data_IF_828646798449
#
_entry.id   IF_828646798449
#
_cell.length_a   1.000
_cell.length_b   1.000
_cell.length_c   1.000
_cell.angle_alpha   90.00
_cell.angle_beta   90.00
_cell.angle_gamma   90.00
#
_symmetry.space_group_name_H-M   'P 1'
#
loop_
_entity.id
_entity.type
_entity.pdbx_description
1 polymer ?
#
# COMPACT_ATOMS: atom_id res chain seq x y z
N UNK A 1 2.61 5.82 3.79
CA UNK A 1 1.78 4.31 2.96
C UNK A 1 1.99 3.13 3.75
N UNK A 2 0.67 2.25 3.79
CA UNK A 2 0.40 0.72 3.81
C UNK A 2 -0.69 0.08 2.54
N UNK A 3 0.08 -0.94 2.51
CA UNK A 3 -1.11 -1.92 1.62
C UNK A 3 -2.15 -2.61 2.62
N UNK A 4 -3.47 -2.26 2.52
CA UNK A 4 -4.18 -3.11 3.25
C UNK A 4 -5.11 -4.30 2.33
N UNK A 5 -4.73 -5.44 2.95
CA UNK A 5 -5.17 -6.37 2.35
C UNK A 5 -6.67 -7.11 3.01
N UNK A 6 -7.73 -7.89 2.21
CA UNK A 6 -8.47 -7.72 3.08
C UNK A 6 -9.06 -9.25 2.30
N UNK A 7 -9.19 -10.42 2.74
CA UNK A 7 -10.17 -11.68 2.31
C UNK A 7 -11.23 -12.32 2.94
N UNK A 8 -12.08 -12.70 2.39
CA UNK A 8 -13.25 -14.12 2.94
C UNK A 8 -13.14 -15.07 2.79
N UNK A 9 -11.76 -15.62 2.17
CA UNK A 9 -10.79 -16.80 2.48
C UNK A 9 -9.99 -17.40 3.47
N UNK A 10 -10.57 -18.08 4.42
CA UNK A 10 -9.60 -18.58 5.57
C UNK A 10 -8.29 -19.56 5.23
N UNK A 11 -7.97 -18.82 6.12
CA UNK A 11 -6.11 -19.40 5.68
C UNK A 11 -5.56 -18.99 4.69
N UNK A 12 -5.92 -18.15 3.88
CA UNK A 12 -5.44 -17.41 2.69
C UNK A 12 -4.11 -17.03 3.15
N UNK A 13 -3.92 -16.25 3.82
CA UNK A 13 -2.38 -15.55 4.87
C UNK A 13 -1.62 -16.38 5.90
N UNK A 14 -1.27 -17.94 5.76
CA UNK A 14 -1.04 -18.96 5.94
C UNK A 14 -0.32 -19.66 4.90
N UNK A 15 -0.94 -18.89 3.45
CA UNK A 15 0.37 -19.45 2.17
C UNK A 15 0.82 -18.40 1.48
N UNK A 16 1.87 -18.97 1.29
CA UNK A 16 2.85 -17.34 0.68
C UNK A 16 2.66 -17.00 -0.48
N UNK A 17 1.16 -17.02 -0.84
CA UNK A 17 0.88 -16.33 -2.23
C UNK A 17 -0.84 -16.00 -2.02
N UNK A 18 -1.58 -14.94 -2.67
CA UNK A 18 -3.04 -14.77 -2.55
C UNK A 18 -3.07 -14.34 -4.27
N UNK A 19 -4.50 -15.22 -4.83
CA UNK A 19 -4.67 -13.90 -6.05
C UNK A 19 -6.10 -12.98 -5.50
N UNK A 20 -6.25 -11.97 -6.06
CA UNK A 20 -6.83 -10.92 -6.01
C UNK A 20 -7.83 -10.88 -7.40
N UNK A 21 -8.72 -10.34 -7.47
CA UNK A 21 -9.63 -10.16 -8.66
C UNK A 21 -9.36 -8.56 -8.76
N UNK A 22 -8.79 -8.60 -10.11
CA UNK A 22 -7.86 -6.91 -10.29
C UNK A 22 -8.94 -5.71 -10.35
N UNK A 23 -10.82 -6.02 -10.11
CA UNK A 23 -11.62 -5.01 -9.74
C UNK A 23 -11.44 -4.67 -8.16
N UNK A 24 -10.98 -5.40 -7.40
CA UNK A 24 -10.87 -5.39 -6.03
C UNK A 24 -9.49 -4.72 -5.28
N UNK A 25 -8.64 -4.28 -6.58
CA UNK A 25 -7.38 -3.78 -5.99
C UNK A 25 -7.97 -2.22 -6.49
N UNK A 26 -7.51 -1.23 -5.49
CA UNK A 26 -7.28 0.30 -4.96
C UNK A 26 -8.98 0.41 -4.46
N UNK A 27 -10.00 -0.48 -4.17
CA UNK A 27 -11.12 -0.27 -3.60
C UNK A 27 -10.41 0.05 -2.44
N UNK A 28 -11.26 1.35 -1.65
CA UNK A 28 -11.36 2.07 -0.46
C UNK A 28 -9.82 2.89 -0.58
N UNK A 29 -9.18 3.01 -1.50
CA UNK A 29 -7.89 4.52 -1.68
C UNK A 29 -8.37 5.46 -1.76
N UNK A 30 -7.85 6.47 -1.80
CA UNK A 30 -8.51 7.63 -2.25
C UNK A 30 -7.63 7.85 -3.45
N UNK A 31 -8.95 8.89 -4.64
CA UNK A 31 -8.86 8.87 -5.74
C UNK A 31 -8.11 9.04 -6.21
N UNK A 32 -6.79 10.26 -5.72
CA UNK A 32 -5.30 10.68 -6.06
C UNK A 32 -4.57 9.72 -5.95
N UNK A 33 -4.20 9.05 -4.75
CA UNK A 33 -3.98 7.85 -4.56
C UNK A 33 -4.06 6.81 -5.93
N UNK A 34 -5.54 6.45 -6.10
CA UNK A 34 -5.57 5.37 -6.70
C UNK A 34 -5.50 5.42 -8.76
N UNK A 35 -5.61 6.75 -8.72
CA UNK A 35 -4.85 7.62 -10.12
C UNK A 35 -3.73 7.02 -10.39
N UNK A 36 -2.36 6.96 -8.98
CA UNK A 36 -1.13 7.32 -9.92
C UNK A 36 -1.01 5.29 -9.25
N UNK A 37 -1.67 4.64 -8.83
CA UNK A 37 -1.36 2.94 -9.06
C UNK A 37 -2.31 2.25 -10.02
N UNK A 38 -3.17 3.14 -10.89
CA UNK A 38 -3.79 2.29 -11.82
C UNK A 38 -3.45 1.67 -12.99
N UNK A 39 -2.34 2.32 -13.61
CA UNK A 39 -1.34 1.52 -14.57
C UNK A 39 -0.15 0.36 -14.25
N UNK A 40 -0.50 -0.30 -13.03
CA UNK A 40 0.11 -1.03 -12.25
C UNK A 40 1.74 -1.47 -13.18
N UNK A 41 2.07 0.08 -13.41
CA UNK A 41 3.87 -0.05 -13.89
C UNK A 41 5.00 -0.79 -13.14
N UNK A 42 5.60 -1.67 -13.81
CA UNK A 42 6.80 -1.93 -12.99
C UNK A 42 7.55 -1.26 -11.89
N UNK A 43 7.82 0.00 -11.86
CA UNK A 43 8.09 1.12 -10.88
C UNK A 43 7.21 1.47 -9.92
N UNK A 44 5.82 1.64 -10.57
CA UNK A 44 4.39 1.53 -9.28
C UNK A 44 4.53 -0.27 -8.75
N UNK A 45 4.96 -1.41 -8.81
CA UNK A 45 4.82 -2.35 -8.28
C UNK A 45 5.65 -2.36 -7.85
N UNK A 46 6.84 -1.59 -7.93
CA UNK A 46 8.24 -1.98 -6.75
C UNK A 46 7.73 -1.09 -5.61
N UNK A 47 7.24 -0.15 -5.95
CA UNK A 47 6.64 0.77 -4.65
C UNK A 47 5.48 0.49 -4.04
N UNK A 48 4.86 -0.56 -4.64
CA UNK A 48 3.92 -1.42 -3.90
C UNK A 48 4.54 -2.12 -3.12
N UNK A 49 5.23 -3.05 -3.25
CA UNK A 49 6.38 -4.05 -2.76
C UNK A 49 6.85 -3.13 -1.37
N UNK A 50 7.34 -2.32 -1.67
CA UNK A 50 8.04 -1.22 -0.84
C UNK A 50 7.63 -0.83 0.52
N UNK A 51 5.93 -0.93 0.50
CA UNK A 51 5.15 -0.48 1.38
C UNK A 51 4.96 -1.47 2.66
N UNK A 52 4.49 -1.12 3.65
CA UNK A 52 3.99 -2.65 4.77
C UNK A 52 2.98 -3.12 4.47
N UNK A 53 2.20 -3.74 4.87
CA UNK A 53 0.65 -4.50 4.22
C UNK A 53 0.36 -4.75 6.24
N UNK A 54 -1.01 -5.13 5.91
CA UNK A 54 -1.96 -5.27 6.64
C UNK A 54 -2.68 -6.32 6.32
N UNK A 55 -2.49 -7.66 6.39
CA UNK A 55 -2.99 -8.75 6.55
C UNK A 55 -4.35 -9.33 6.83
N UNK A 56 -5.32 -9.25 6.75
CA UNK A 56 -7.16 -9.33 7.59
C UNK A 56 -7.60 -10.12 6.77
N UNK A 57 -8.56 -10.56 7.28
CA UNK A 57 -10.16 -11.31 7.02
C UNK A 57 -10.97 -10.53 7.32
N UNK A 58 -12.27 -11.06 6.27
CA UNK A 58 -13.54 -10.41 6.32
C UNK A 58 -14.17 -10.42 7.37
N UNK A 59 -15.18 -9.44 8.04
CA UNK A 59 -15.10 -9.62 9.84
C UNK A 59 -14.10 -9.05 10.48
N UNK A 60 -14.74 -9.45 11.71
CA UNK A 60 -14.00 -8.87 13.22
C UNK A 60 -13.20 -10.17 13.67
N UNK A 61 -13.59 -11.45 13.29
CA UNK A 61 -13.43 -12.45 14.30
C UNK A 61 -11.68 -12.87 14.29
N UNK A 62 -10.82 -12.65 13.74
CA UNK A 62 -9.55 -12.88 13.10
C UNK A 62 -8.47 -11.96 13.04
N UNK A 63 -7.03 -12.42 13.84
CA UNK A 63 -6.03 -11.48 14.06
C UNK A 63 -5.99 -11.16 12.80
N UNK A 64 -5.79 -9.70 12.50
CA UNK A 64 -4.75 -8.84 11.31
C UNK A 64 -3.43 -9.07 11.57
N UNK A 65 -2.74 -9.70 10.77
CA UNK A 65 -1.26 -10.16 10.53
C UNK A 65 -0.37 -8.57 9.72
N UNK A 66 0.53 -8.42 10.48
CA UNK A 66 1.88 -7.48 9.75
C UNK A 66 2.87 -8.04 8.73
N UNK A 67 3.05 -7.41 7.60
CA UNK A 67 3.91 -8.07 7.04
C UNK A 67 4.48 -7.15 5.50
N UNK A 68 5.10 -8.01 4.50
CA UNK A 68 5.53 -7.45 3.25
C UNK A 68 4.81 -8.12 1.82
N UNK A 69 4.78 -7.34 1.10
CA UNK A 69 4.21 -7.99 -0.31
C UNK A 69 6.16 -8.66 -0.80
N UNK A 70 6.56 -9.19 -1.46
CA UNK A 70 7.57 -9.62 -2.17
C UNK A 70 7.57 -10.27 -3.49
N UNK A 71 6.40 -9.70 -4.05
CA UNK A 71 6.25 -10.24 -5.50
C UNK A 71 4.67 -9.54 -5.82
N UNK A 72 4.50 -9.14 -7.05
CA UNK A 72 3.05 -9.05 -7.70
C UNK A 72 3.16 -8.87 -9.23
N UNK A 73 2.26 -9.70 -9.47
CA UNK A 73 2.20 -10.23 -11.03
C UNK A 73 0.69 -10.22 -12.06
N UNK A 74 0.47 -9.43 -12.67
CA UNK A 74 -0.82 -9.20 -13.63
C UNK A 74 -0.99 -10.92 -14.05
N UNK A 75 -2.14 -11.19 -14.22
CA UNK A 75 -2.57 -12.20 -15.12
C UNK A 75 -4.22 -12.13 -14.95
N UNK A 76 -4.31 -11.85 -16.43
CA UNK A 76 -5.57 -11.46 -16.91
C UNK A 76 -6.06 -10.39 -15.91
N UNK A 77 -7.23 -11.13 -15.58
CA UNK A 77 -8.68 -10.13 -14.79
C UNK A 77 -7.92 -10.53 -13.07
N UNK A 78 -6.59 -10.81 -12.53
CA UNK A 78 -6.25 -11.02 -11.16
C UNK A 78 -4.89 -10.56 -11.42
N UNK A 79 -4.65 -10.43 -9.82
CA UNK A 79 -3.41 -10.06 -9.02
C UNK A 79 -2.53 -11.10 -8.35
N UNK A 80 -1.63 -11.94 -8.92
CA UNK A 80 -1.13 -12.70 -7.64
C UNK A 80 -0.18 -11.82 -6.96
N UNK A 81 -0.39 -12.15 -6.24
CA UNK A 81 0.69 -11.26 -5.18
C UNK A 81 1.18 -12.86 -4.10
N UNK A 82 2.76 -12.22 -4.00
CA UNK A 82 3.37 -12.90 -2.83
C UNK A 82 3.70 -12.54 -2.10
N UNK A 83 3.95 -12.91 -0.50
CA UNK A 83 4.01 -12.23 0.72
C UNK A 83 5.15 -12.85 1.79
N UNK A 84 5.15 -12.26 2.34
CA UNK A 84 5.97 -12.39 3.51
C UNK A 84 5.21 -11.63 5.12
N UNK A 85 4.98 -12.86 5.76
CA UNK A 85 4.29 -12.15 7.59
C UNK A 85 5.36 -12.16 8.05
N UNK A 86 5.52 -10.73 8.80
CA UNK A 86 6.51 -10.43 9.98
C UNK A 86 6.39 -10.81 11.18
N UNK A 87 7.20 -12.45 11.80
CA UNK A 87 7.31 -13.15 12.77
C UNK A 87 8.00 -12.15 13.88
N UNK A 88 8.08 -11.46 14.05
CA UNK A 88 8.44 -10.30 15.00
C UNK A 88 7.31 -9.36 15.64
N UNK A 89 6.22 -9.50 14.56
CA UNK A 89 4.87 -8.72 15.45
C UNK A 89 3.98 -10.00 15.17
N UNK A 90 3.67 -10.03 16.57
CA UNK A 90 2.50 -10.87 16.72
C UNK A 90 1.33 -10.36 16.32
N UNK A 91 0.25 -11.24 15.66
CA UNK A 91 -0.87 -11.29 15.37
C UNK A 91 -1.60 -10.15 16.19
N UNK A 92 -2.32 -9.27 15.65
CA UNK A 92 -3.04 -7.89 16.10
C UNK A 92 -4.54 -8.39 16.53
N UNK A 93 -5.42 -8.38 17.42
CA UNK A 93 -6.65 -8.29 17.27
C UNK A 93 -7.41 -7.65 16.72
N UNK A 94 -8.13 -7.88 16.08
CA UNK A 94 -9.52 -6.47 15.06
C UNK A 94 -9.66 -5.63 16.26
N UNK A 95 -10.29 -6.10 17.91
CA UNK A 95 -10.49 -4.99 18.45
C UNK A 95 -9.77 -3.69 19.71
N UNK A 96 -8.18 -4.38 18.80
CA UNK A 96 -7.04 -3.66 19.32
C UNK A 96 -6.86 -2.42 18.10
N UNK A 97 -7.37 -3.21 17.19
CA UNK A 97 -7.29 -2.10 15.57
C UNK A 97 -8.33 -0.88 15.67
N UNK A 98 -9.71 -1.40 16.06
CA UNK A 98 -10.84 -0.66 15.37
C UNK A 98 -10.67 0.79 16.22
N UNK A 99 -10.50 0.78 17.47
CA UNK A 99 -9.92 2.45 18.20
C UNK A 99 -9.39 2.83 17.46
N UNK A 100 -8.44 2.87 16.73
CA UNK A 100 -7.21 3.29 15.89
C UNK A 100 -7.96 3.41 14.01
N UNK A 101 -8.63 2.03 13.61
CA UNK A 101 -8.75 2.50 12.43
C UNK A 101 -9.09 3.82 11.52
N UNK A 102 -10.07 4.89 11.90
CA UNK A 102 -10.04 5.94 11.43
C UNK A 102 -8.14 6.84 11.66
N UNK A 103 -7.16 6.33 12.04
CA UNK A 103 -6.05 7.16 12.31
C UNK A 103 -5.40 6.20 11.20
N UNK A 104 -5.90 5.13 10.38
CA UNK A 104 -5.40 4.56 9.41
C UNK A 104 -5.99 4.53 8.15
N UNK A 105 -6.89 5.49 8.15
CA UNK A 105 -7.72 5.68 6.92
C UNK A 105 -8.59 4.40 6.89
N UNK A 106 -9.00 3.35 7.95
CA UNK A 106 -10.06 2.18 7.78
C UNK A 106 -10.95 2.70 7.80
N UNK A 107 -11.97 2.57 6.99
CA UNK A 107 -13.83 3.02 6.97
C UNK A 107 -14.50 2.07 7.71
N UNK A 108 -15.48 2.07 8.79
CA UNK A 108 -16.17 1.14 9.11
C UNK A 108 -17.08 -0.36 8.10
N UNK A 109 -16.96 0.21 6.69
CA UNK A 109 -17.41 -1.27 6.03
C UNK A 109 -16.17 -2.27 5.33
N UNK A 110 -15.05 -1.81 5.39
CA UNK A 110 -14.15 -2.14 5.03
C UNK A 110 -13.91 -3.84 4.75
N UNK A 111 -13.57 -3.63 6.00
CA UNK A 111 -12.89 -4.98 6.67
C UNK A 111 -13.72 -6.23 6.65
N UNK A 112 -15.10 -5.74 5.74
CA UNK A 112 -16.09 -6.65 5.37
C UNK A 112 -16.31 -7.35 4.15
N UNK A 113 -15.02 -6.76 3.58
CA UNK A 113 -15.15 -7.27 2.01
C UNK A 113 -13.56 -7.31 1.63
N UNK A 114 -13.85 -8.44 0.69
CA UNK A 114 -12.41 -8.51 -0.17
C UNK A 114 -11.98 -7.85 -0.93
N UNK A 115 -10.51 -7.18 -0.66
CA UNK A 115 -9.95 -5.89 -1.20
C UNK A 115 -8.82 -5.93 -1.11
N UNK A 116 -8.29 -4.93 -1.85
CA UNK A 116 -6.68 -4.43 -2.03
C UNK A 116 -6.44 -2.73 -1.61
N UNK A 117 -6.74 -1.98 -0.62
CA UNK A 117 -6.58 -0.97 -0.85
C UNK A 117 -4.88 -0.36 -0.48
N UNK A 118 -4.59 0.96 -0.93
CA UNK A 118 -3.46 1.55 -0.42
C UNK A 118 -4.11 2.76 0.21
N UNK A 119 -3.09 3.44 1.03
CA UNK A 119 -3.87 3.98 2.16
C UNK A 119 -2.71 4.79 2.45
N UNK A 120 -2.86 5.97 2.53
CA UNK A 120 -1.89 7.22 2.47
C UNK A 120 -1.45 7.52 4.36
N UNK A 121 -1.32 6.50 5.12
CA UNK A 121 -1.21 6.61 6.71
C UNK A 121 0.14 6.03 6.82
N UNK A 122 1.03 6.39 8.07
CA UNK A 122 2.10 5.79 8.53
C UNK A 122 1.78 4.86 9.28
N UNK A 123 1.63 2.69 8.38
CA UNK A 123 1.20 1.88 9.75
C UNK A 123 1.38 1.73 10.86
N UNK A 124 3.37 1.82 10.83
CA UNK A 124 4.01 1.84 11.68
C UNK A 124 4.10 2.87 13.35
N UNK A 125 4.31 4.12 12.37
CA UNK A 125 3.99 5.43 13.38
C UNK A 125 2.60 5.15 14.18
N UNK A 126 1.31 4.79 13.39
CA UNK A 126 0.19 4.60 14.26
C UNK A 126 0.09 3.47 15.41
N UNK A 127 0.63 2.33 15.22
CA UNK A 127 0.61 1.14 15.60
C UNK A 127 1.75 1.04 16.78
N UNK A 128 2.63 1.92 16.94
CA UNK A 128 3.64 2.02 17.90
C UNK A 128 2.85 3.72 18.98
N UNK A 129 2.18 4.25 18.55
CA UNK A 129 1.61 5.56 19.12
C UNK A 129 0.27 5.02 20.03
N UNK A 130 -0.15 4.08 19.29
CA UNK A 130 -1.61 2.88 19.74
C UNK A 130 -0.84 2.28 21.06
N UNK A 131 0.11 1.53 21.50
CA UNK A 131 0.93 0.66 21.63
C UNK A 131 0.65 -0.50 21.62
N UNK A 132 0.42 -0.93 20.12
CA UNK A 132 0.19 -2.31 19.81
C UNK A 132 1.75 -3.12 19.57
N UNK A 133 2.93 -2.09 19.03
CA UNK A 133 3.78 -2.66 18.58
C UNK A 133 4.80 -1.32 19.28
N UNK A 134 6.41 -2.12 19.29
CA UNK A 134 7.10 -1.06 20.23
C UNK A 134 8.32 -0.47 18.72
N UNK A 135 8.77 -0.02 18.77
CA UNK A 135 10.20 0.47 17.63
C UNK A 135 10.59 -0.72 17.22
N UNK A 136 11.21 -1.46 17.82
CA UNK A 136 12.28 -2.47 18.09
C UNK A 136 11.55 -3.57 17.14
N UNK A 137 9.92 -3.77 17.13
CA UNK A 137 9.81 -4.86 16.23
C UNK A 137 9.72 -3.90 14.67
N UNK A 138 9.34 -2.90 14.46
CA UNK A 138 9.54 -2.18 12.97
C UNK A 138 10.69 -2.80 12.20
N UNK A 139 10.79 -3.03 10.87
CA UNK A 139 11.79 -3.76 10.05
C UNK A 139 12.73 -2.92 9.78
N UNK A 140 13.91 -3.27 9.50
CA UNK A 140 15.31 -2.36 9.62
C UNK A 140 15.28 -1.35 10.60
N UNK A 141 14.74 -1.43 11.53
CA UNK A 141 14.95 -0.51 12.82
C UNK A 141 16.21 -1.84 13.87
N UNK A 142 16.69 -2.55 13.40
CA UNK A 142 17.64 -3.50 14.29
C UNK A 142 18.84 -3.10 14.95
N UNK A 143 18.44 -2.41 15.99
CA UNK A 143 19.81 -2.66 16.90
C UNK A 143 21.43 -1.51 16.86
N UNK A 144 20.83 -0.85 17.58
CA UNK A 144 22.16 0.22 17.39
C UNK A 144 22.45 -0.08 19.37
N UNK A 145 22.13 -1.27 19.58
CA UNK A 145 23.06 -1.78 20.80
C UNK A 145 24.20 -1.39 21.07
N UNK A 146 24.10 -0.36 21.76
CA UNK A 146 25.67 -0.01 22.22
C UNK A 146 26.88 -0.80 22.25
N UNK A 147 27.52 -0.39 21.57
CA UNK A 147 28.87 -1.22 21.86
C UNK A 147 30.07 0.59 22.10
N UNK A 148 29.84 0.44 23.32
CA UNK A 148 30.50 1.83 23.77
C UNK A 148 32.07 1.38 23.62
N UNK A 149 33.10 1.30 23.32
CA UNK A 149 34.40 1.54 22.77
C UNK A 149 34.18 2.05 21.76
N UNK A 150 35.35 3.34 22.19
CA UNK A 150 36.36 4.29 21.18
C UNK A 150 36.57 4.32 19.55
N UNK A 151 36.10 5.60 19.29
CA UNK A 151 36.29 6.34 18.02
C UNK A 151 35.93 5.79 16.47
N UNK A 152 35.58 6.75 16.01
CA UNK A 152 35.41 7.03 14.81
C UNK A 152 33.80 7.77 13.96
N UNK A 153 34.39 9.12 13.63
CA UNK A 153 32.96 9.08 13.26
C UNK A 153 32.71 8.92 11.73
N UNK A 154 31.29 8.25 11.43
CA UNK A 154 30.98 8.28 10.15
C UNK A 154 29.67 8.05 10.35
N UNK A 155 29.19 9.50 9.86
CA UNK A 155 28.02 10.39 8.89
C UNK A 155 27.11 9.43 7.84
N UNK A 156 26.51 8.57 8.47
CA UNK A 156 25.83 7.67 7.16
C UNK A 156 24.43 6.93 7.19
N UNK A 157 23.86 7.17 8.63
CA UNK A 157 22.59 6.28 8.81
C UNK A 157 21.10 7.65 9.13
N UNK A 158 21.21 8.59 8.35
CA UNK A 158 19.73 9.54 8.08
C UNK A 158 19.20 9.46 7.05
N UNK A 159 19.33 8.71 5.79
CA UNK A 159 19.50 9.22 4.59
C UNK A 159 18.12 8.07 3.97
N UNK A 160 17.57 7.15 4.35
CA UNK A 160 16.79 6.18 4.02
C UNK A 160 15.64 6.64 4.10
N UNK A 161 15.05 7.21 5.09
CA UNK A 161 13.27 7.33 5.30
C UNK A 161 12.51 8.65 4.75
N UNK A 162 13.77 9.93 4.74
CA UNK A 162 13.32 10.98 3.84
C UNK A 162 13.40 10.92 2.24
N UNK A 163 14.40 9.57 1.70
CA UNK A 163 14.73 9.69 0.54
C UNK A 163 13.16 8.47 -0.09
N UNK A 164 12.67 8.19 0.53
CA UNK A 164 11.31 7.72 0.20
C UNK A 164 10.35 8.61 0.54
N UNK A 165 10.06 8.89 1.51
CA UNK A 165 8.96 10.07 1.15
C UNK A 165 9.17 11.18 -0.14
N UNK A 166 10.56 11.53 -0.66
CA UNK A 166 10.36 12.61 -1.46
C UNK A 166 10.77 11.92 -2.93
N UNK A 167 11.14 10.61 -3.17
CA UNK A 167 10.73 10.11 -4.42
C UNK A 167 9.55 9.72 -4.47
N UNK A 168 8.16 8.89 -4.02
CA UNK A 168 7.52 8.81 -3.86
C UNK A 168 6.36 10.43 -4.43
N UNK A 169 6.38 11.40 -3.43
CA UNK A 169 6.42 12.99 -4.28
C UNK A 169 6.79 13.17 -5.24
N UNK A 170 7.55 13.13 -5.87
CA UNK A 170 8.06 13.59 -7.16
C UNK A 170 7.60 12.98 -8.42
N UNK A 171 7.60 11.45 -8.43
CA UNK A 171 6.98 10.34 -9.01
C UNK A 171 5.45 10.56 -9.45
N UNK A 172 4.62 10.87 -8.07
CA UNK A 172 3.19 10.76 -8.13
C UNK A 172 3.30 12.61 -8.67
N UNK A 173 3.74 13.40 -8.81
CA UNK A 173 3.69 14.77 -9.94
C UNK A 173 3.86 14.68 -11.02
N UNK A 174 5.22 13.87 -11.19
CA UNK A 174 5.50 13.28 -13.13
C UNK A 174 4.00 12.72 -13.73
N UNK A 175 4.11 11.70 -12.89
CA UNK A 175 2.52 10.74 -13.52
C UNK A 175 1.25 11.70 -13.68
N UNK A 176 0.91 12.67 -12.87
CA UNK A 176 -0.10 13.47 -12.96
C UNK A 176 -0.13 14.93 -14.41
N UNK A 177 1.51 15.24 -14.18
CA UNK A 177 1.47 15.86 -15.72
C UNK A 177 1.27 15.13 -16.76
N UNK A 178 2.02 13.97 -17.25
CA UNK A 178 2.22 12.98 -18.46
C UNK A 178 0.71 12.57 -19.01
N UNK A 179 -0.39 12.34 -17.83
CA UNK A 179 -1.57 11.67 -18.38
C UNK A 179 -2.57 12.92 -18.63
N UNK A 180 -2.70 14.33 -18.13
CA UNK A 180 -3.24 15.49 -18.59
C UNK A 180 -2.44 16.19 -20.18
N UNK A 181 -1.42 16.15 -20.12
CA UNK A 181 -1.33 16.15 -22.24
C UNK A 181 -1.71 15.22 -23.08
N UNK A 182 -2.28 14.07 -22.63
CA UNK A 182 -2.98 13.07 -23.43
C UNK A 182 -4.23 13.20 -23.83
N UNK A 183 -4.94 13.80 -22.78
CA UNK A 183 -6.34 13.92 -22.91
C UNK A 183 -6.87 15.47 -23.26
N UNK A 184 -5.84 15.91 -24.15
CA UNK A 184 -6.04 17.37 -24.76
C UNK A 184 -5.91 17.05 -26.03
N UNK A 185 -5.66 16.35 -26.81
CA UNK A 185 -5.43 15.89 -28.06
C UNK A 185 -6.47 15.66 -28.89
N UNK A 186 -7.52 15.04 -28.20
CA UNK A 186 -9.17 14.18 -28.41
C UNK A 186 -9.82 14.62 -28.73
N UNK A 187 -9.87 16.65 -28.60
CA UNK A 187 -11.30 16.64 -28.70
C UNK A 187 -11.10 18.11 -30.40
N UNK A 188 -10.46 17.91 -30.75
CA UNK A 188 -10.58 18.84 -32.09
C UNK A 188 -10.51 17.86 -33.62
N UNK A 189 -11.35 17.55 -33.44
CA UNK A 189 -11.79 16.93 -35.28
C UNK A 189 -13.15 16.00 -35.02
N UNK A 190 -14.30 16.88 -34.68
CA UNK A 190 -15.78 16.80 -35.66
C UNK A 190 -16.57 18.00 -35.52
N UNK A 191 -16.05 18.90 -36.56
CA UNK A 191 -17.35 19.45 -36.71
C UNK A 191 -17.05 20.06 -38.20
N UNK A 192 -18.59 19.83 -39.24
CA UNK A 192 -18.14 20.16 -40.36
C UNK A 192 -18.40 18.71 -41.58
N UNK A 193 -20.10 18.35 -41.88
CA UNK A 193 -20.91 18.63 -42.96
C UNK A 193 -22.28 18.29 -43.23
N UNK A 194 -23.01 19.61 -43.15
CA UNK A 194 -24.45 19.25 -43.64
C UNK A 194 -24.35 19.33 -44.82
N UNK A 195 -24.67 18.61 -45.91
CA UNK A 195 -25.40 18.59 -46.79
C UNK A 195 -26.63 18.27 -46.94
N UNK A 196 -27.20 19.49 -47.30
CA UNK A 196 -29.07 19.19 -48.06
C UNK A 196 -28.90 18.31 -49.43
N UNK A 197 -30.02 17.80 -49.45
CA UNK A 197 -30.33 17.97 -50.64
C UNK A 197 -31.63 17.02 -50.91
N UNK A 198 -33.34 17.49 -51.17
CA UNK A 198 -34.23 17.29 -51.53
C UNK A 198 -34.98 16.08 -51.03
#
# INVERSE_FOLDING_TARGET
>A
MYNLLVTAKKGAWDNPFYEFDKSRFLEYTTESVAEAFRSLSPSLIDILIGYPCIFAYEGEDQDLRIGRLTSVKERGRKLLIEFEIDQNIPPIPFSDIEPIAPLLDIRDWEINRTHWAVKDENLFERLVAAGLINERQIPGMEKQEKSNSNKGVSRSARICTSKIKCMSKREFTSVRKRNRSTSNSKRKSKSGTKSDSK
#
